data_IF_461270520072
#
_entry.id   IF_461270520072
#
_cell.length_a   1.000
_cell.length_b   1.000
_cell.length_c   1.000
_cell.angle_alpha   90.00
_cell.angle_beta   90.00
_cell.angle_gamma   90.00
#
_symmetry.space_group_name_H-M   'P 1'
#
loop_
_entity.id
_entity.type
_entity.pdbx_description
1 polymer ?
#
# COMPACT_ATOMS: atom_id res chain seq x y z
N UNK A 1 -23.04 -24.20 51.10
CA UNK A 1 -23.21 -23.74 49.82
C UNK A 1 -23.38 -22.05 50.42
N UNK A 2 -22.09 -21.18 49.68
CA UNK A 2 -22.07 -20.67 48.11
C UNK A 2 -21.04 -20.18 47.77
N UNK A 3 -19.55 -20.89 47.22
CA UNK A 3 -18.64 -19.95 46.57
C UNK A 3 -19.21 -18.99 44.93
N UNK A 4 -19.42 -17.63 45.57
CA UNK A 4 -19.60 -16.91 44.41
C UNK A 4 -18.38 -16.68 43.50
N UNK A 5 -18.28 -16.72 42.17
CA UNK A 5 -18.02 -16.99 41.00
C UNK A 5 -18.06 -15.01 40.95
N UNK A 6 -17.23 -14.11 41.37
CA UNK A 6 -16.86 -12.76 41.29
C UNK A 6 -15.23 -12.56 40.36
N UNK A 7 -15.60 -13.15 39.58
CA UNK A 7 -14.05 -13.23 38.70
C UNK A 7 -14.04 -13.34 37.37
N UNK A 8 -15.26 -13.08 37.06
CA UNK A 8 -15.43 -12.94 35.34
C UNK A 8 -15.77 -12.02 34.43
N UNK A 9 -15.94 -11.07 34.70
CA UNK A 9 -16.49 -9.54 34.32
C UNK A 9 -15.30 -8.39 34.30
N UNK A 10 -13.99 -8.85 34.84
CA UNK A 10 -12.93 -7.24 34.92
C UNK A 10 -12.22 -7.20 33.88
N UNK A 11 -12.23 -8.58 32.61
CA UNK A 11 -10.78 -8.94 32.00
C UNK A 11 -11.28 -8.52 30.49
N UNK A 12 -12.46 -8.14 30.01
CA UNK A 12 -12.90 -7.62 29.25
C UNK A 12 -12.71 -6.41 29.03
N UNK A 13 -13.28 -5.64 29.78
CA UNK A 13 -13.21 -4.43 30.19
C UNK A 13 -12.09 -3.51 30.35
N UNK A 14 -10.58 -4.07 31.01
CA UNK A 14 -9.34 -3.73 30.36
C UNK A 14 -8.84 -3.71 29.18
N UNK A 15 -8.73 -5.30 28.81
CA UNK A 15 -8.40 -5.58 27.25
C UNK A 15 -9.15 -4.56 26.31
N UNK A 16 -10.21 -4.13 26.28
CA UNK A 16 -10.92 -2.76 25.66
C UNK A 16 -10.25 -1.60 26.03
N UNK A 17 -10.21 -0.94 27.14
CA UNK A 17 -9.42 -0.13 27.57
C UNK A 17 -7.86 0.09 26.80
N UNK A 18 -7.22 -1.05 27.07
CA UNK A 18 -5.65 -0.79 26.46
C UNK A 18 -6.18 -1.27 25.13
N UNK A 19 -6.89 -1.39 24.59
CA UNK A 19 -6.91 -1.30 22.97
C UNK A 19 -7.20 0.05 23.01
N UNK A 20 -8.31 0.96 23.12
CA UNK A 20 -8.73 2.33 22.90
C UNK A 20 -7.20 3.33 22.99
N UNK A 21 -6.50 3.35 24.52
CA UNK A 21 -5.44 3.57 24.34
C UNK A 21 -4.46 3.59 23.61
N UNK A 22 -4.09 2.65 23.22
CA UNK A 22 -2.98 1.98 21.85
C UNK A 22 -3.66 2.64 20.44
N UNK A 23 -4.96 2.42 20.32
CA UNK A 23 -5.43 3.10 19.50
C UNK A 23 -5.20 4.51 19.08
N UNK A 24 -5.72 5.06 20.44
CA UNK A 24 -5.70 6.64 20.32
C UNK A 24 -3.77 7.25 20.08
N UNK A 25 -3.04 6.39 20.74
CA UNK A 25 -1.39 6.45 20.58
C UNK A 25 -0.97 6.45 19.07
N UNK A 26 -1.26 5.73 18.16
CA UNK A 26 -1.24 5.19 17.26
C UNK A 26 -2.03 5.98 16.10
N UNK A 27 -2.87 6.59 16.51
CA UNK A 27 -3.25 8.12 15.76
C UNK A 27 -2.66 9.45 16.12
N UNK A 28 -2.35 9.18 17.27
CA UNK A 28 -1.22 10.61 17.89
C UNK A 28 0.12 10.24 16.90
N UNK A 29 0.77 8.98 16.92
CA UNK A 29 2.13 9.22 15.91
C UNK A 29 1.58 9.03 14.75
N UNK A 30 0.61 9.11 14.43
CA UNK A 30 0.08 9.48 12.90
C UNK A 30 0.67 10.74 12.49
N UNK A 31 1.60 10.68 11.18
CA UNK A 31 1.70 12.52 10.90
C UNK A 31 0.66 12.76 10.35
N UNK A 32 0.44 14.26 10.28
CA UNK A 32 -0.55 15.48 9.98
C UNK A 32 -0.23 15.24 8.44
N UNK A 33 -1.70 15.04 7.85
CA UNK A 33 -1.49 15.62 6.30
C UNK A 33 -1.76 17.26 5.86
N UNK A 34 -1.00 17.60 5.15
CA UNK A 34 -0.92 19.13 4.72
C UNK A 34 -1.48 19.18 3.42
N UNK A 35 -1.73 18.72 2.74
CA UNK A 35 -2.33 18.41 1.32
C UNK A 35 -0.78 19.28 0.28
N UNK A 36 0.60 18.45 0.64
CA UNK A 36 1.73 18.76 0.14
C UNK A 36 1.81 17.71 -1.04
N UNK A 37 2.24 17.96 -2.19
CA UNK A 37 2.04 17.27 -3.45
C UNK A 37 3.45 15.78 -3.68
N UNK A 38 4.40 16.47 -2.52
CA UNK A 38 5.50 15.43 -2.11
C UNK A 38 4.67 13.84 -1.02
N UNK A 39 3.19 14.16 -0.62
CA UNK A 39 2.81 13.55 0.28
C UNK A 39 1.70 12.89 -0.74
N UNK A 40 1.71 11.41 -0.97
CA UNK A 40 0.42 10.86 -1.17
C UNK A 40 -0.93 10.66 0.13
N UNK A 41 -1.84 11.23 -0.67
CA UNK A 41 -2.91 11.43 0.40
C UNK A 41 -3.27 9.79 0.48
N UNK A 42 -3.79 9.12 -0.56
CA UNK A 42 -3.94 7.67 -0.56
C UNK A 42 -3.29 6.92 0.39
N UNK A 43 -1.88 6.98 0.54
CA UNK A 43 -1.06 6.11 0.90
C UNK A 43 -0.85 6.46 2.64
N UNK A 44 -1.36 7.84 2.81
CA UNK A 44 -1.51 8.62 4.13
C UNK A 44 -3.05 8.07 4.95
N UNK A 45 -3.81 7.53 3.61
CA UNK A 45 -5.17 7.49 4.25
C UNK A 45 -5.67 6.24 4.62
N UNK A 46 -4.55 5.34 4.22
CA UNK A 46 -4.52 4.06 4.49
C UNK A 46 -3.86 3.67 5.49
N UNK A 47 -2.78 4.04 6.21
CA UNK A 47 -2.32 4.48 7.37
C UNK A 47 -3.45 5.13 8.38
N UNK A 48 -4.36 5.88 8.10
CA UNK A 48 -5.19 5.96 8.77
C UNK A 48 -6.08 5.16 9.03
N UNK A 49 -6.76 4.76 8.22
CA UNK A 49 -7.99 3.73 8.12
C UNK A 49 -7.31 2.16 8.62
N UNK A 50 -6.22 1.43 8.55
CA UNK A 50 -5.50 0.76 9.12
C UNK A 50 -5.55 1.08 10.80
N UNK A 51 -5.19 2.41 11.11
CA UNK A 51 -5.93 2.94 12.70
C UNK A 51 -6.83 2.33 13.13
N UNK A 52 -7.59 2.75 12.31
CA UNK A 52 -9.26 2.93 13.04
C UNK A 52 -10.04 1.70 12.76
N UNK A 53 -9.58 0.87 11.62
CA UNK A 53 -10.71 0.13 11.31
C UNK A 53 -10.29 -1.51 12.78
N UNK A 54 -9.68 -0.71 13.52
CA UNK A 54 -8.86 -1.92 15.10
C UNK A 54 -9.88 -1.37 16.27
N UNK A 55 -10.60 -0.02 15.60
CA UNK A 55 -11.44 0.76 17.00
C UNK A 55 -12.88 0.55 16.57
N UNK A 56 -13.67 1.01 17.43
CA UNK A 56 -15.14 0.92 17.85
C UNK A 56 -15.41 2.64 17.63
N UNK A 57 -14.66 3.19 17.01
CA UNK A 57 -15.33 4.17 17.07
C UNK A 57 -16.49 4.69 16.28
N UNK A 58 -17.24 5.82 16.16
CA UNK A 58 -18.77 6.39 15.36
C UNK A 58 -18.08 6.60 14.20
N UNK A 59 -18.83 6.82 13.45
CA UNK A 59 -18.77 7.10 12.37
C UNK A 59 -18.68 9.18 12.35
N UNK A 60 -19.07 8.97 12.87
CA UNK A 60 -18.52 10.71 13.23
C UNK A 60 -17.02 11.07 14.18
N UNK A 61 -17.14 10.31 15.13
CA UNK A 61 -15.64 9.82 15.78
C UNK A 61 -14.14 9.98 14.80
N UNK A 62 -14.75 9.28 13.83
CA UNK A 62 -14.23 8.82 12.75
C UNK A 62 -13.88 9.99 11.90
N UNK A 63 -15.24 10.81 11.46
CA UNK A 63 -14.96 12.48 10.69
C UNK A 63 -13.90 13.01 11.50
N UNK A 64 -14.13 13.15 12.64
CA UNK A 64 -13.54 14.32 13.90
C UNK A 64 -11.98 14.02 13.82
N UNK A 65 -11.86 12.37 14.15
CA UNK A 65 -10.08 11.85 14.04
C UNK A 65 -9.65 12.47 12.67
N UNK A 66 -10.00 12.94 11.45
CA UNK A 66 -9.60 12.65 10.37
C UNK A 66 -9.68 14.15 10.21
N UNK A 67 -10.34 14.81 10.87
CA UNK A 67 -10.61 16.29 10.27
C UNK A 67 -9.51 17.09 11.05
N UNK A 68 -8.96 16.35 12.70
CA UNK A 68 -8.04 16.66 13.32
C UNK A 68 -6.62 16.56 12.86
N UNK A 69 -6.85 15.21 11.85
CA UNK A 69 -5.32 15.21 11.31
C UNK A 69 -5.16 15.37 9.89
N UNK A 70 -6.05 16.53 9.40
CA UNK A 70 -5.55 16.97 8.02
C UNK A 70 -5.36 18.83 8.81
N UNK A 71 -4.51 19.40 8.32
CA UNK A 71 -3.92 20.33 8.56
C UNK A 71 -3.77 21.29 7.03
N UNK A 72 -3.21 22.82 7.64
CA UNK A 72 -2.62 23.21 6.22
C UNK A 72 -3.57 23.55 5.40
N UNK A 73 -3.21 23.53 3.84
CA UNK A 73 -4.32 23.45 2.33
C UNK A 73 -5.48 22.33 2.85
N UNK A 74 -5.14 21.14 3.06
CA UNK A 74 -6.28 19.57 3.74
C UNK A 74 -7.10 20.18 4.70
N UNK A 75 -6.88 21.14 5.64
CA UNK A 75 -7.94 21.48 6.71
C UNK A 75 -9.19 22.48 5.65
N UNK A 76 -8.81 23.12 5.14
CA UNK A 76 -9.69 23.75 4.11
C UNK A 76 -10.28 22.62 3.20
N UNK A 77 -10.06 22.13 2.87
CA UNK A 77 -10.61 21.05 2.29
C UNK A 77 -11.52 20.10 2.32
N UNK A 78 -11.04 19.59 3.80
CA UNK A 78 -11.58 18.57 4.43
C UNK A 78 -12.88 19.51 5.35
N UNK A 79 -12.91 21.05 5.82
CA UNK A 79 -13.72 21.40 6.88
C UNK A 79 -14.79 21.77 4.98
N UNK A 80 -14.78 22.12 3.89
CA UNK A 80 -15.49 22.41 3.19
C UNK A 80 -16.38 21.32 3.03
N UNK A 81 -15.53 20.33 2.40
CA UNK A 81 -16.24 18.86 2.30
C UNK A 81 -17.09 17.96 3.12
N UNK A 82 -16.97 17.98 4.54
CA UNK A 82 -17.60 17.98 5.73
C UNK A 82 -18.99 18.40 5.64
N UNK A 83 -18.16 20.13 5.49
CA UNK A 83 -19.99 20.76 5.87
C UNK A 83 -21.20 20.45 4.46
N UNK A 84 -20.89 20.09 3.63
CA UNK A 84 -21.23 19.69 2.66
C UNK A 84 -21.99 18.06 2.32
N UNK A 85 -21.25 17.41 3.06
CA UNK A 85 -21.49 15.86 3.27
C UNK A 85 -21.13 15.38 4.85
N UNK A 86 -22.51 15.90 5.75
CA UNK A 86 -22.02 15.64 6.93
C UNK A 86 -22.39 13.93 7.57
N UNK A 87 -21.71 13.47 8.25
CA UNK A 87 -21.70 12.17 8.43
C UNK A 87 -21.72 11.12 7.50
N UNK A 88 -21.32 11.82 6.41
CA UNK A 88 -21.00 10.15 5.22
C UNK A 88 -19.28 10.31 5.12
N UNK A 89 -18.78 9.26 5.98
CA UNK A 89 -17.35 9.17 5.49
C UNK A 89 -16.87 8.66 4.17
N UNK A 90 -17.85 7.95 3.50
CA UNK A 90 -17.60 7.13 2.70
C UNK A 90 -17.32 8.72 1.65
N UNK A 91 -19.01 9.25 1.62
CA UNK A 91 -18.67 10.50 0.54
C UNK A 91 -17.66 11.27 0.46
N UNK A 92 -17.38 11.62 2.21
CA UNK A 92 -15.92 12.70 2.46
C UNK A 92 -14.61 11.96 2.07
N UNK A 93 -14.28 10.80 1.92
CA UNK A 93 -13.15 9.77 1.58
C UNK A 93 -13.11 9.83 0.30
N UNK A 94 -13.82 9.66 -0.48
CA UNK A 94 -13.99 9.91 -2.18
C UNK A 94 -13.39 11.22 -2.40
N UNK A 95 -14.39 12.06 -1.98
CA UNK A 95 -13.95 13.50 -2.02
C UNK A 95 -12.45 14.19 -2.17
N UNK A 96 -12.19 13.71 -0.94
CA UNK A 96 -11.01 13.87 -0.44
C UNK A 96 -9.89 13.47 -1.48
N UNK A 97 -10.07 11.84 -2.02
CA UNK A 97 -9.30 11.19 -3.05
C UNK A 97 -9.40 11.70 -4.51
N UNK A 98 -10.56 12.41 -4.82
CA UNK A 98 -10.88 13.32 -6.18
C UNK A 98 -9.71 14.62 -5.93
N UNK A 99 -10.02 14.98 -4.64
CA UNK A 99 -9.58 16.35 -4.47
C UNK A 99 -7.77 16.44 -5.07
N UNK A 100 -7.36 15.62 -3.84
CA UNK A 100 -5.65 15.42 -4.01
C UNK A 100 -5.29 13.95 -5.22
N UNK A 101 -5.92 13.20 -5.56
CA UNK A 101 -5.62 12.74 -6.34
C UNK A 101 -6.63 12.35 -7.91
N UNK A 102 -7.37 13.57 -8.20
CA UNK A 102 -8.06 13.10 -9.99
C UNK A 102 -7.65 14.01 -10.52
N UNK A 103 -6.26 14.04 -10.55
CA UNK A 103 -5.33 13.89 -12.00
C UNK A 103 -4.51 13.08 -12.08
N UNK A 104 -4.51 12.33 -10.73
CA UNK A 104 -4.00 10.73 -11.03
C UNK A 104 -4.71 9.78 -11.32
N UNK A 105 -5.44 9.97 -13.20
CA UNK A 105 -6.18 9.05 -13.47
C UNK A 105 -5.68 7.50 -13.84
N UNK A 106 -6.74 7.16 -13.53
CA UNK A 106 -6.23 5.77 -14.16
C UNK A 106 -5.32 5.61 -15.39
N UNK A 107 -5.47 6.25 -16.49
CA UNK A 107 -4.80 6.43 -17.65
C UNK A 107 -3.32 6.89 -17.06
N UNK A 108 -2.96 7.71 -16.25
CA UNK A 108 -1.60 8.32 -15.89
C UNK A 108 -1.26 6.87 -15.56
N UNK A 109 -1.58 6.29 -13.99
CA UNK A 109 -0.69 5.13 -13.93
C UNK A 109 -0.77 3.83 -14.98
N UNK A 110 -1.97 3.64 -16.19
CA UNK A 110 -1.54 3.03 -17.22
C UNK A 110 -0.25 3.38 -17.85
N UNK A 111 -0.31 4.43 -18.26
CA UNK A 111 1.34 5.20 -19.12
C UNK A 111 1.90 5.30 -17.47
N UNK A 112 2.20 4.91 -16.91
CA UNK A 112 3.49 4.87 -15.83
C UNK A 112 3.53 2.95 -16.21
N UNK A 113 2.55 2.40 -16.09
CA UNK A 113 2.48 0.62 -16.09
C UNK A 113 3.42 0.42 -17.30
N UNK A 114 2.44 0.64 -18.81
CA UNK A 114 3.72 0.98 -19.42
C UNK A 114 4.67 0.74 -19.88
N UNK A 115 5.07 1.99 -19.45
CA UNK A 115 6.69 2.30 -19.64
C UNK A 115 7.53 1.73 -18.06
N UNK A 116 7.36 1.15 -17.13
CA UNK A 116 7.77 0.64 -16.34
C UNK A 116 8.91 -0.42 -16.78
N UNK A 117 10.22 -0.05 -15.97
CA UNK A 117 11.11 -1.31 -16.38
C UNK A 117 12.14 -1.12 -15.04
N UNK A 118 12.95 -2.33 -14.75
CA UNK A 118 13.90 -2.23 -13.69
C UNK A 118 14.90 -0.72 -14.10
N UNK A 119 14.91 -0.29 -13.13
CA UNK A 119 16.36 1.07 -12.98
C UNK A 119 17.75 0.25 -12.59
N UNK A 120 18.79 0.87 -13.43
CA UNK A 120 19.54 0.71 -12.72
C UNK A 120 20.41 0.33 -11.58
N UNK A 121 20.91 -0.65 -10.78
CA UNK A 121 20.90 -1.28 -9.56
C UNK A 121 20.20 -1.36 -8.62
N UNK A 122 18.20 -0.81 -9.06
CA UNK A 122 17.21 -1.37 -8.39
C UNK A 122 17.66 -2.87 -8.08
N UNK A 123 16.68 -3.03 -6.93
CA UNK A 123 16.76 -4.42 -6.23
C UNK A 123 15.81 -5.20 -6.92
N UNK A 124 15.58 -6.54 -7.41
CA UNK A 124 14.41 -7.66 -8.13
C UNK A 124 13.49 -7.61 -6.86
N UNK A 125 13.39 -7.59 -5.82
CA UNK A 125 12.22 -6.95 -4.62
C UNK A 125 11.71 -5.81 -5.06
N UNK A 126 12.72 -4.62 -4.84
CA UNK A 126 11.83 -2.85 -4.74
C UNK A 126 11.77 -2.72 -6.00
N UNK A 127 11.74 -3.37 -7.04
CA UNK A 127 11.12 -3.45 -8.66
C UNK A 127 9.87 -4.41 -8.73
N UNK A 128 9.59 -5.41 -7.85
CA UNK A 128 8.57 -5.93 -8.15
C UNK A 128 7.70 -5.24 -7.21
N UNK A 129 7.89 -4.54 -5.35
CA UNK A 129 7.13 -3.80 -5.35
C UNK A 129 6.61 -2.90 -5.74
N UNK A 130 7.72 -2.12 -6.71
CA UNK A 130 7.26 -0.26 -6.91
C UNK A 130 6.02 -1.16 -8.75
N UNK A 131 6.63 -1.89 -8.90
CA UNK A 131 5.87 -2.48 -10.10
C UNK A 131 4.25 -2.97 -9.56
N UNK A 132 3.56 -3.89 -8.81
CA UNK A 132 2.75 -3.82 -7.69
C UNK A 132 1.88 -2.72 -7.51
N UNK A 133 2.40 -2.09 -6.71
CA UNK A 133 2.40 -0.38 -6.59
C UNK A 133 1.63 0.30 -8.02
N UNK A 134 2.17 0.67 -9.02
CA UNK A 134 1.83 1.37 -10.19
C UNK A 134 0.12 0.26 -10.62
N UNK A 135 0.66 -1.25 -10.53
CA UNK A 135 -0.57 -2.05 -11.11
C UNK A 135 -1.69 -1.87 -10.34
N UNK A 136 -2.03 -1.63 -9.27
CA UNK A 136 -3.15 -1.27 -8.25
C UNK A 136 -4.12 -0.22 -8.87
N UNK A 137 -3.04 1.27 -8.96
CA UNK A 137 -3.45 2.16 -9.74
C UNK A 137 -4.13 2.48 -11.22
N UNK A 138 -3.34 1.29 -11.85
CA UNK A 138 -3.61 1.16 -13.36
C UNK A 138 -5.23 0.75 -13.30
N UNK A 139 -5.47 -0.41 -12.51
CA UNK A 139 -6.46 -1.20 -12.67
C UNK A 139 -7.25 -1.66 -11.45
N UNK A 140 -7.90 -0.25 -11.05
CA UNK A 140 -8.65 -0.64 -9.34
C UNK A 140 -9.75 -1.62 -9.85
N UNK A 141 -10.15 -1.83 -10.46
CA UNK A 141 -11.73 -2.59 -10.99
C UNK A 141 -11.19 -4.24 -11.11
N UNK A 142 -10.57 -4.91 -10.25
CA UNK A 142 -10.28 -5.97 -9.99
C UNK A 142 -11.49 -6.79 -10.65
N UNK A 143 -11.85 -7.31 -11.47
CA UNK A 143 -12.83 -8.15 -12.37
C UNK A 143 -12.28 -9.72 -12.50
N UNK A 144 -11.17 -9.73 -12.62
CA UNK A 144 -11.09 -11.54 -12.60
C UNK A 144 -9.20 -11.66 -12.07
N UNK A 145 -8.96 -11.60 -10.78
CA UNK A 145 -7.43 -12.10 -10.25
C UNK A 145 -6.51 -12.23 -11.15
N UNK A 146 -6.95 -13.98 -11.68
CA UNK A 146 -5.60 -14.40 -12.57
C UNK A 146 -5.31 -13.92 -13.82
N UNK A 147 -6.26 -13.61 -14.72
CA UNK A 147 -5.74 -13.11 -16.04
C UNK A 147 -4.79 -11.69 -15.64
N UNK A 148 -5.02 -10.80 -14.68
CA UNK A 148 -4.74 -9.55 -14.32
C UNK A 148 -3.46 -9.83 -13.82
N UNK A 149 -3.16 -11.05 -12.71
CA UNK A 149 -2.08 -11.55 -12.96
C UNK A 149 -0.71 -11.97 -13.72
N UNK A 150 -1.31 -12.50 -14.41
CA UNK A 150 -0.62 -13.08 -15.87
C UNK A 150 0.06 -11.52 -16.57
N UNK A 151 -0.72 -10.37 -16.61
CA UNK A 151 -0.46 -8.86 -16.92
C UNK A 151 0.77 -8.54 -15.89
N UNK A 152 0.91 -8.53 -15.06
CA UNK A 152 1.91 -8.61 -13.49
C UNK A 152 3.14 -9.23 -13.71
N UNK A 153 2.76 -10.38 -14.46
CA UNK A 153 3.78 -11.51 -14.51
C UNK A 153 4.54 -11.07 -15.62
N UNK A 154 4.04 -11.10 -16.35
CA UNK A 154 4.35 -10.67 -18.03
C UNK A 154 5.23 -8.80 -18.16
N UNK A 155 4.49 -8.00 -17.97
CA UNK A 155 4.90 -6.95 -17.23
C UNK A 155 6.67 -6.90 -16.76
N UNK A 156 6.35 -7.41 -15.11
CA UNK A 156 8.06 -7.88 -14.45
C UNK A 156 9.06 -8.06 -15.68
N UNK A 157 8.43 -9.29 -16.04
CA UNK A 157 9.64 -10.30 -16.78
C UNK A 157 9.96 -8.99 -18.07
N UNK A 158 9.20 -8.42 -18.98
CA UNK A 158 9.53 -7.37 -19.94
C UNK A 158 10.51 -6.18 -19.49
N UNK A 159 9.88 -6.27 -18.39
CA UNK A 159 10.74 -4.51 -17.42
C UNK A 159 12.47 -5.00 -16.95
N UNK A 160 12.45 -6.81 -17.03
CA UNK A 160 14.19 -7.32 -16.76
C UNK A 160 14.97 -6.85 -17.69
N UNK A 161 16.24 -6.97 -17.40
CA UNK A 161 17.54 -7.01 -18.29
C UNK A 161 17.54 -7.61 -19.06
N UNK A 162 17.80 -7.93 -20.27
CA UNK A 162 17.64 -8.98 -21.35
C UNK A 162 18.45 -10.37 -20.98
N UNK A 163 19.43 -10.55 -20.46
CA UNK A 163 19.97 -11.68 -19.88
C UNK A 163 19.25 -12.36 -18.56
N UNK A 164 18.27 -11.61 -17.52
CA UNK A 164 17.22 -12.64 -16.75
C UNK A 164 16.12 -12.26 -17.59
N UNK A 165 16.02 -11.58 -18.44
CA UNK A 165 14.50 -11.89 -19.43
C UNK A 165 14.39 -13.47 -20.05
N UNK A 166 15.59 -13.35 -20.52
CA UNK A 166 15.69 -15.21 -21.41
C UNK A 166 15.75 -16.08 -19.64
N UNK A 167 15.92 -16.29 -19.00
CA UNK A 167 16.12 -17.02 -17.95
C UNK A 167 14.65 -17.45 -17.31
N UNK A 168 13.93 -16.46 -17.52
CA UNK A 168 12.30 -16.13 -16.58
C UNK A 168 11.37 -16.53 -17.69
N UNK A 169 11.98 -15.93 -18.85
CA UNK A 169 10.86 -16.01 -19.47
C UNK A 169 9.90 -17.33 -20.34
N UNK A 170 10.79 -18.27 -20.28
CA UNK A 170 9.98 -19.66 -20.93
C UNK A 170 9.51 -20.32 -19.60
N UNK A 171 9.67 -19.89 -18.53
CA UNK A 171 9.30 -20.81 -17.20
C UNK A 171 7.73 -20.88 -16.96
N UNK A 172 7.22 -21.22 -16.48
CA UNK A 172 5.65 -21.21 -15.76
C UNK A 172 6.17 -21.11 -13.68
N UNK A 173 5.32 -19.74 -13.70
CA UNK A 173 5.18 -19.89 -11.92
C UNK A 173 3.97 -19.34 -12.22
N UNK A 174 3.19 -20.55 -11.33
CA UNK A 174 1.78 -20.10 -10.72
C UNK A 174 1.77 -18.65 -9.77
N UNK A 175 2.42 -18.05 -9.08
CA UNK A 175 2.19 -16.92 -8.67
C UNK A 175 3.46 -15.82 -9.17
N UNK A 176 3.28 -14.68 -8.53
CA UNK A 176 4.26 -13.71 -8.71
C UNK A 176 5.02 -13.89 -7.69
N UNK A 177 5.07 -14.08 -6.60
CA UNK A 177 6.20 -13.88 -5.37
C UNK A 177 7.46 -15.22 -6.24
N UNK A 178 6.51 -16.39 -6.46
CA UNK A 178 7.28 -17.19 -7.02
C UNK A 178 8.44 -16.98 -8.35
N UNK A 179 7.96 -15.84 -9.42
CA UNK A 179 8.65 -15.67 -10.55
C UNK A 179 9.78 -14.33 -9.63
N UNK A 180 9.24 -14.04 -8.84
CA UNK A 180 10.29 -12.61 -8.23
C UNK A 180 11.36 -13.28 -7.28
N UNK A 181 11.00 -13.94 -6.57
CA UNK A 181 11.84 -15.28 -5.98
C UNK A 181 12.86 -15.44 -7.03
N UNK A 182 12.59 -16.50 -8.03
CA UNK A 182 13.36 -17.28 -9.15
C UNK A 182 14.23 -16.38 -9.47
N UNK A 183 13.94 -15.05 -10.59
CA UNK A 183 14.28 -14.11 -10.93
C UNK A 183 16.23 -13.53 -10.05
N UNK A 184 15.46 -13.34 -8.65
CA UNK A 184 16.50 -13.06 -7.65
C UNK A 184 17.48 -14.25 -7.49
N UNK A 185 17.30 -15.00 -7.76
CA UNK A 185 17.97 -16.75 -7.40
C UNK A 185 18.74 -16.77 -8.74
N UNK A 186 18.62 -16.06 -9.96
CA UNK A 186 18.85 -16.06 -11.05
C UNK A 186 20.09 -15.39 -11.32
N UNK A 187 20.00 -13.86 -10.86
CA UNK A 187 20.64 -12.42 -10.45
C UNK A 187 22.19 -12.90 -9.38
N UNK A 188 21.82 -13.67 -8.45
CA UNK A 188 22.76 -13.97 -7.95
C UNK A 188 23.95 -15.19 -8.03
N UNK A 189 23.37 -15.75 -9.19
CA UNK A 189 24.13 -17.17 -9.43
C UNK A 189 25.04 -16.47 -10.57
N UNK A 190 24.46 -15.26 -11.65
CA UNK A 190 24.99 -14.42 -12.62
C UNK A 190 26.48 -13.80 -11.91
N UNK A 191 25.87 -13.19 -11.22
CA UNK A 191 26.79 -12.26 -9.99
C UNK A 191 27.87 -12.56 -9.80
N UNK A 192 27.54 -14.01 -9.45
CA UNK A 192 28.74 -15.05 -8.50
C UNK A 192 29.88 -15.67 -10.05
N UNK A 193 29.13 -16.09 -10.79
CA UNK A 193 30.24 -16.49 -12.47
C UNK A 193 30.63 -15.25 -12.87
N UNK A 194 30.18 -13.92 -12.87
CA UNK A 194 30.72 -13.01 -13.47
C UNK A 194 32.09 -12.05 -12.33
N UNK A 195 32.01 -12.64 -11.19
CA UNK A 195 32.98 -12.46 -10.40
C UNK A 195 33.78 -13.32 -10.27
N UNK A 196 33.72 -14.69 -10.67
CA UNK A 196 34.71 -15.89 -10.73
C UNK A 196 35.60 -15.77 -11.61
N UNK A 197 34.74 -15.47 -12.69
CA UNK A 197 35.86 -15.21 -14.43
C UNK A 197 36.46 -13.81 -14.01
N UNK A 198 36.78 -12.66 -13.09
CA UNK A 198 37.19 -11.97 -13.44
C UNK A 198 38.29 -11.92 -12.45
N UNK A 199 38.30 -12.57 -11.53
CA UNK A 199 39.14 -13.14 -10.59
C UNK A 199 40.20 -14.16 -10.94
N UNK A 200 39.77 -14.90 -11.85
CA UNK A 200 40.80 -16.05 -12.87
C UNK A 200 41.19 -15.23 -13.90
N UNK A 201 40.86 -13.91 -14.35
CA UNK A 201 41.07 -13.47 -15.28
C UNK A 201 42.56 -12.04 -14.99
N UNK A 202 43.16 -11.81 -13.60
CA UNK A 202 43.21 -11.20 -13.00
C UNK A 202 44.69 -11.73 -12.22
#
# INVERSE_FOLDING_TARGET
MATNNLQSSAYPALADFQRDLHIRANLQSLPSFTGNPLSRFDTWLESFESIISRSDLSEDDVILELQGKLTDKAHKVIKYIVANHPNDYDAIREKLLDHFHGDETVEKYLKKFKKAHRKPGEKIYDFAIRLQEIFKHAYPDVYTEDSFKVILKQKFIDGLDEKLQFKVKYKEFDTFDELVAATRKYLARMEAIENTEKNTNS
#
